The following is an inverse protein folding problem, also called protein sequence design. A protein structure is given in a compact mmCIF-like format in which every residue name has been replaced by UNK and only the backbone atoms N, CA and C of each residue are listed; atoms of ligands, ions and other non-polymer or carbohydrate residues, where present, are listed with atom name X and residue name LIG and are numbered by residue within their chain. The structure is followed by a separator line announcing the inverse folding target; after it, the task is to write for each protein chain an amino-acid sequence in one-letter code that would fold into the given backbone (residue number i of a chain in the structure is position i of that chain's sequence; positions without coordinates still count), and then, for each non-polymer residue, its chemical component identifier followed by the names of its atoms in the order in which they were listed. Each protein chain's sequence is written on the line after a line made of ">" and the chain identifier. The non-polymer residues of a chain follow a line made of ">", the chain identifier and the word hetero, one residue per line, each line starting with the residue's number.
data_IF_877697515474
#
_entry.id   IF_877697515474
#
_cell.length_a   1.000
_cell.length_b   1.000
_cell.length_c   1.000
_cell.angle_alpha   90.00
_cell.angle_beta   90.00
_cell.angle_gamma   90.00
#
_symmetry.space_group_name_H-M   'P 1'
#
loop_
_entity.id
_entity.type
_entity.pdbx_description
1 polymer ?
#
# COMPACT_ATOMS: atom_id res chain seq x y z
N UNK A 1 7.65 -10.55 -3.92
CA UNK A 1 6.72 -11.38 -3.71
C UNK A 1 6.95 -12.18 -2.96
N UNK A 2 6.39 -12.25 -1.86
CA UNK A 2 6.64 -13.89 -0.80
C UNK A 2 5.48 -14.80 -1.50
N UNK A 3 6.42 -15.79 -0.69
CA UNK A 3 5.15 -17.13 -1.33
C UNK A 3 4.76 -17.81 0.16
N UNK A 4 3.90 -18.73 0.47
CA UNK A 4 3.23 -18.59 1.72
C UNK A 4 3.09 -20.25 1.11
N UNK A 5 3.15 -21.21 2.27
CA UNK A 5 3.12 -22.76 1.34
C UNK A 5 3.62 -23.83 3.13
N UNK A 6 2.79 -24.63 3.36
CA UNK A 6 2.72 -25.54 4.22
C UNK A 6 3.00 -24.54 5.77
N UNK A 7 1.73 -23.24 5.82
CA UNK A 7 2.19 -22.22 7.15
C UNK A 7 3.52 -21.97 7.36
N UNK A 8 4.58 -21.75 5.90
CA UNK A 8 5.57 -20.98 6.53
C UNK A 8 5.89 -20.07 5.39
N UNK A 9 6.46 -18.75 5.63
CA UNK A 9 6.80 -17.76 4.93
C UNK A 9 7.95 -17.24 4.28
N UNK A 10 8.17 -17.72 2.89
CA UNK A 10 9.37 -17.43 2.16
C UNK A 10 9.41 -15.78 1.30
N UNK A 11 10.40 -15.31 1.70
CA UNK A 11 10.38 -13.52 1.42
C UNK A 11 11.49 -13.47 -0.02
N UNK A 12 10.99 -12.62 -0.76
CA UNK A 12 11.35 -12.91 -1.75
C UNK A 12 11.79 -13.96 -2.85
N UNK A 13 11.51 -14.78 -2.61
CA UNK A 13 11.18 -15.55 -3.72
C UNK A 13 11.01 -15.52 -5.05
N UNK A 14 12.43 -15.78 -5.88
CA UNK A 14 12.56 -15.70 -8.03
C UNK A 14 10.60 -16.24 -8.05
N UNK A 15 10.53 -15.86 -8.48
CA UNK A 15 8.79 -16.14 -9.60
C UNK A 15 8.80 -15.88 -10.81
N UNK A 16 8.79 -17.10 -11.42
CA UNK A 16 8.08 -16.82 -13.04
C UNK A 16 6.31 -16.31 -13.12
N UNK A 17 6.26 -15.42 -13.86
CA UNK A 17 4.35 -15.17 -13.99
C UNK A 17 4.52 -15.57 -15.24
N UNK A 18 3.45 -16.59 -15.38
CA UNK A 18 3.11 -17.24 -16.64
C UNK A 18 1.35 -17.79 -16.83
N UNK A 19 1.01 -17.74 -17.75
CA UNK A 19 -0.46 -18.49 -17.62
C UNK A 19 -0.05 -20.25 -17.47
N UNK A 20 -0.61 -20.66 -16.34
CA UNK A 20 -0.43 -21.33 -15.66
C UNK A 20 -1.91 -22.81 -16.27
N UNK A 21 -2.89 -21.69 -16.67
CA UNK A 21 -4.34 -22.69 -17.34
C UNK A 21 -4.84 -22.79 -15.74
N UNK A 22 -5.24 -23.89 -14.72
CA UNK A 22 -6.01 -24.22 -14.42
C UNK A 22 -5.47 -24.34 -13.05
N UNK A 23 -3.80 -24.14 -12.96
CA UNK A 23 -2.66 -24.44 -11.63
C UNK A 23 -2.57 -22.53 -11.26
N UNK A 24 -2.39 -23.05 -10.24
CA UNK A 24 -2.29 -21.22 -9.49
C UNK A 24 -0.84 -21.18 -9.31
N UNK A 25 -0.08 -22.07 -9.15
CA UNK A 25 1.70 -22.32 -8.97
C UNK A 25 2.33 -23.53 -9.28
N UNK A 26 3.53 -23.43 -9.58
CA UNK A 26 4.82 -24.61 -9.60
C UNK A 26 5.17 -24.06 -8.81
N UNK A 27 5.74 -25.26 -8.30
CA UNK A 27 7.37 -25.26 -7.58
C UNK A 27 8.15 -26.38 -8.07
N UNK A 28 9.19 -25.64 -8.28
CA UNK A 28 10.40 -26.28 -8.70
C UNK A 28 11.00 -27.32 -7.70
N UNK A 29 11.55 -28.42 -8.22
CA UNK A 29 12.76 -29.40 -7.69
C UNK A 29 13.58 -28.79 -6.76
N UNK A 30 14.60 -28.03 -7.49
CA UNK A 30 15.42 -27.31 -7.21
C UNK A 30 14.89 -26.32 -6.07
N UNK A 31 13.81 -25.57 -5.56
CA UNK A 31 13.38 -24.46 -4.50
C UNK A 31 13.11 -25.64 -3.86
N UNK A 32 12.49 -27.11 -3.81
CA UNK A 32 12.09 -27.73 -3.05
C UNK A 32 13.55 -28.20 -2.16
N UNK A 33 14.66 -28.60 -3.15
CA UNK A 33 16.08 -29.06 -2.78
C UNK A 33 16.62 -28.19 -1.84
N UNK A 34 16.56 -26.64 -2.22
CA UNK A 34 17.30 -25.57 -1.42
C UNK A 34 16.21 -25.51 0.16
N UNK A 35 15.06 -25.96 0.21
CA UNK A 35 14.37 -25.73 1.54
C UNK A 35 14.56 -27.06 2.06
N UNK A 36 15.02 -28.13 1.89
CA UNK A 36 14.76 -28.82 2.50
C UNK A 36 13.80 -30.03 2.93
N UNK A 37 12.69 -29.64 1.35
CA UNK A 37 11.58 -29.88 1.60
C UNK A 37 11.79 -31.32 0.75
N UNK A 38 10.69 -32.61 1.76
CA UNK A 38 10.54 -33.88 0.98
C UNK A 38 9.09 -34.01 0.35
N UNK A 39 9.10 -34.77 -0.43
CA UNK A 39 7.66 -35.13 -1.23
C UNK A 39 7.28 -36.59 -0.18
N UNK A 40 6.09 -36.32 0.25
CA UNK A 40 5.75 -37.85 0.50
C UNK A 40 4.77 -37.99 -0.54
N UNK A 41 4.65 -38.42 -1.28
CA UNK A 41 4.32 -38.25 -2.92
C UNK A 41 2.83 -39.73 -2.49
N UNK A 42 2.96 -40.61 -1.55
CA UNK A 42 2.01 -41.67 -1.17
C UNK A 42 0.50 -40.58 -0.12
N UNK A 43 1.17 -39.73 0.33
CA UNK A 43 -0.03 -39.29 1.47
C UNK A 43 -0.19 -37.97 1.09
N UNK A 44 0.49 -37.34 -0.07
CA UNK A 44 -0.12 -35.92 -0.61
C UNK A 44 0.56 -34.82 0.20
N UNK A 45 1.85 -34.57 0.79
CA UNK A 45 1.97 -34.20 1.58
C UNK A 45 3.59 -33.33 1.62
N UNK A 46 3.87 -32.28 2.03
CA UNK A 46 4.86 -31.58 2.08
C UNK A 46 5.37 -32.18 3.20
N UNK A 47 7.02 -32.59 3.74
CA UNK A 47 7.22 -33.13 5.03
C UNK A 47 8.69 -31.91 5.13
N UNK A 48 8.68 -31.35 5.94
CA UNK A 48 9.62 -30.07 6.31
C UNK A 48 10.43 -30.28 7.28
N UNK A 49 11.21 -29.81 7.21
CA UNK A 49 12.42 -29.88 8.25
C UNK A 49 11.86 -29.50 9.29
N UNK A 50 12.30 -30.19 10.94
CA UNK A 50 12.28 -29.46 12.36
C UNK A 50 12.62 -28.39 12.38
N UNK A 51 13.35 -27.70 12.06
CA UNK A 51 14.14 -26.46 12.41
C UNK A 51 13.29 -25.73 11.28
N UNK A 52 13.26 -24.08 11.53
CA UNK A 52 13.48 -23.44 10.75
C UNK A 52 14.76 -22.41 10.39
N UNK A 53 14.64 -21.83 9.05
CA UNK A 53 16.06 -20.94 9.18
C UNK A 53 15.54 -19.75 9.94
N UNK A 54 16.90 -18.98 10.33
CA UNK A 54 16.32 -17.66 11.33
C UNK A 54 15.77 -16.63 10.15
N UNK A 55 15.40 -16.50 9.15
CA UNK A 55 15.27 -15.89 8.09
C UNK A 55 13.84 -16.60 7.89
N UNK A 56 13.31 -17.26 8.06
CA UNK A 56 11.98 -17.66 8.14
C UNK A 56 11.38 -17.80 9.59
N UNK A 57 12.25 -17.47 10.59
CA UNK A 57 11.75 -17.11 11.97
C UNK A 57 11.48 -15.64 11.57
N UNK A 58 12.17 -14.88 11.27
CA UNK A 58 12.31 -13.07 11.62
C UNK A 58 10.88 -13.43 10.23
N UNK A 59 10.72 -14.16 9.12
CA UNK A 59 9.56 -13.31 8.40
C UNK A 59 8.47 -13.84 9.01
N UNK A 60 7.97 -14.90 9.78
CA UNK A 60 7.26 -15.14 10.69
C UNK A 60 7.12 -14.18 11.65
N UNK A 61 7.85 -14.01 12.39
CA UNK A 61 7.89 -12.70 14.03
C UNK A 61 6.92 -12.17 13.61
N UNK A 62 7.38 -11.50 12.20
CA UNK A 62 6.94 -10.03 11.54
C UNK A 62 5.36 -10.30 11.33
N UNK A 63 4.62 -10.98 11.46
CA UNK A 63 3.19 -10.81 11.31
C UNK A 63 2.90 -10.26 12.93
N UNK A 64 2.80 -8.99 13.14
CA UNK A 64 1.87 -8.15 13.61
C UNK A 64 0.68 -8.53 13.28
N UNK A 65 0.17 -9.41 13.56
CA UNK A 65 -1.54 -9.89 13.67
C UNK A 65 -2.33 -8.68 14.36
N UNK A 66 -2.69 -7.30 13.73
CA UNK A 66 -3.37 -6.45 13.94
C UNK A 66 -4.26 -6.67 14.26
N UNK A 67 -5.15 -6.93 15.46
CA UNK A 67 -6.68 -7.35 15.90
C UNK A 67 -7.96 -6.21 14.63
N UNK A 68 -8.99 -6.66 14.07
CA UNK A 68 -9.42 -6.09 13.59
C UNK A 68 -9.84 -4.98 14.32
N UNK A 69 -10.24 -5.12 15.84
CA UNK A 69 -10.76 -3.62 16.59
C UNK A 69 -9.86 -2.87 16.41
N UNK A 70 -8.69 -2.66 16.70
CA UNK A 70 -8.18 -1.53 15.94
C UNK A 70 -8.56 -0.75 15.09
N UNK A 71 -9.14 -1.35 13.69
CA UNK A 71 -9.00 -0.51 13.00
C UNK A 71 -10.88 -0.34 12.85
N UNK A 72 -11.49 -0.54 13.96
CA UNK A 72 -13.00 0.64 14.55
C UNK A 72 -12.76 2.19 14.31
N UNK A 73 -12.84 2.84 13.85
CA UNK A 73 -13.46 4.29 14.03
C UNK A 73 -13.79 4.18 15.34
N UNK A 74 -12.91 4.83 16.31
CA UNK A 74 -13.94 5.77 17.42
C UNK A 74 -15.32 6.60 16.91
N UNK A 75 -16.26 6.56 17.71
CA UNK A 75 -17.08 7.36 17.30
C UNK A 75 -16.97 8.76 16.77
N UNK A 76 -17.59 9.65 15.86
CA UNK A 76 -16.71 10.82 15.76
C UNK A 76 -17.29 11.86 16.69
N UNK A 77 -15.96 12.50 17.20
CA UNK A 77 -16.10 13.42 18.12
C UNK A 77 -17.10 15.15 17.34
N UNK A 78 -18.63 15.18 18.13
CA UNK A 78 -19.14 16.10 17.46
C UNK A 78 -18.98 17.81 17.45
N UNK A 79 -17.63 17.98 18.16
CA UNK A 79 -16.87 18.98 18.54
C UNK A 79 -16.25 19.38 17.49
N UNK A 80 -15.01 18.27 16.76
CA UNK A 80 -14.18 18.05 15.41
C UNK A 80 -15.15 18.38 14.39
N UNK A 81 -16.22 17.33 14.22
CA UNK A 81 -17.12 18.23 13.42
C UNK A 81 -17.58 19.31 12.97
N UNK A 82 -18.13 19.98 14.32
CA UNK A 82 -18.65 21.37 14.06
C UNK A 82 -17.41 22.36 13.93
N UNK A 83 -16.06 22.25 13.79
CA UNK A 83 -14.59 22.83 13.96
C UNK A 83 -14.37 22.52 12.59
N UNK A 84 -14.34 21.57 11.36
CA UNK A 84 -14.45 21.52 10.59
C UNK A 84 -15.91 22.14 9.17
N UNK A 85 -17.23 21.90 10.03
CA UNK A 85 -18.16 22.59 9.20
C UNK A 85 -18.24 24.12 9.29
N UNK A 86 -16.94 24.54 10.39
CA UNK A 86 -16.74 25.94 10.12
C UNK A 86 -15.95 26.54 9.52
N UNK A 87 -14.93 25.64 9.27
CA UNK A 87 -13.51 25.77 8.16
C UNK A 87 -14.20 26.05 6.71
N UNK A 88 -14.82 24.50 6.76
CA UNK A 88 -15.59 24.64 5.12
C UNK A 88 -16.30 25.90 4.75
N UNK A 89 -17.42 26.38 5.84
CA UNK A 89 -17.93 27.27 5.69
C UNK A 89 -17.35 29.01 5.51
N UNK A 90 -16.21 28.94 6.19
CA UNK A 90 -15.21 29.97 5.78
C UNK A 90 -14.69 30.15 4.22
N UNK A 91 -14.46 29.08 4.36
CA UNK A 91 -13.94 28.73 2.69
C UNK A 91 -14.67 29.01 1.67
N UNK A 92 -15.94 28.38 1.28
CA UNK A 92 -17.08 28.62 0.88
C UNK A 92 -17.16 30.52 0.66
N UNK A 93 -17.25 30.83 1.44
CA UNK A 93 -17.56 32.06 1.99
C UNK A 93 -16.34 32.93 1.36
N UNK A 94 -14.58 32.93 1.12
CA UNK A 94 -13.68 33.49 0.54
C UNK A 94 -13.62 33.04 -0.82
N UNK A 95 -14.03 31.35 -1.24
CA UNK A 95 -14.07 31.63 -3.04
C UNK A 95 -15.51 32.40 -3.43
N UNK A 96 -16.70 32.42 -2.86
CA UNK A 96 -17.79 32.86 -3.74
C UNK A 96 -17.27 34.20 -3.56
N UNK A 97 -16.25 34.88 -2.32
CA UNK A 97 -15.85 36.17 -2.67
C UNK A 97 -14.93 36.97 -3.76
N UNK A 98 -13.92 35.85 -4.12
CA UNK A 98 -13.09 35.61 -5.07
C UNK A 98 -14.09 35.85 -6.45
N UNK A 99 -15.01 34.74 -6.15
CA UNK A 99 -15.91 34.68 -7.88
C UNK A 99 -16.98 35.38 -7.91
N UNK A 100 -17.05 36.73 -7.16
CA UNK A 100 -17.68 38.23 -7.11
C UNK A 100 -16.75 38.84 -8.65
N UNK A 101 -17.75 39.34 -9.28
CA UNK A 101 -17.22 40.14 -10.49
C UNK A 101 -17.15 41.53 -10.17
N UNK A 102 -16.53 41.70 -9.12
CA UNK A 102 -15.94 43.09 -8.52
C UNK A 102 -14.53 42.58 -8.32
N UNK A 103 -13.79 41.07 -8.22
CA UNK A 103 -12.71 41.38 -7.46
C UNK A 103 -11.37 40.82 -9.58
N UNK A 104 -12.74 40.75 -10.24
CA UNK A 104 -11.23 40.21 -11.75
C UNK A 104 -11.10 42.09 -11.96
N UNK A 105 -11.42 42.82 -11.65
CA UNK A 105 -10.64 44.11 -12.35
C UNK A 105 -9.61 44.28 -11.36
N UNK A 106 -8.23 43.82 -11.47
CA UNK A 106 -7.40 44.05 -10.71
C UNK A 106 -6.23 43.77 -11.34
N UNK A 107 -5.75 43.67 -12.64
CA UNK A 107 -4.06 43.10 -13.30
C UNK A 107 -4.33 44.35 -14.02
N UNK A 108 -3.29 45.49 -13.60
CA UNK A 108 -2.87 46.56 -14.59
C UNK A 108 -0.94 45.89 -14.50
N UNK A 109 -1.50 45.56 -15.58
CA UNK A 109 0.21 45.03 -16.17
C UNK A 109 1.36 46.54 -16.72
N UNK A 110 2.27 46.90 -15.58
CA UNK A 110 3.10 48.20 -16.47
C UNK A 110 3.79 47.78 -17.67
N UNK A 111 3.95 49.26 -18.24
CA UNK A 111 4.71 48.70 -19.58
C UNK A 111 5.75 48.47 -19.68
N UNK A 112 6.46 47.27 -20.47
CA UNK A 112 7.72 47.45 -20.64
C UNK A 112 8.37 48.26 -21.60
N UNK A 113 9.62 48.71 -20.92
CA UNK A 113 10.11 49.92 -21.20
C UNK A 113 10.80 49.37 -22.79
N UNK A 114 10.54 49.67 -23.92
CA UNK A 114 11.29 49.54 -25.13
C UNK A 114 12.55 50.58 -24.82
N UNK A 115 13.09 49.87 -25.37
CA UNK A 115 15.01 50.50 -25.49
C UNK A 115 15.27 49.84 -26.68
N UNK A 116 15.61 49.96 -27.67
CA UNK A 116 16.24 49.77 -29.74
C UNK A 116 17.84 50.59 -29.71
N UNK A 117 18.46 49.12 -29.73
CA UNK A 117 19.92 49.53 -30.46
C UNK A 117 20.91 51.04 -30.26
N UNK A 118 21.69 51.21 -30.52
CA UNK A 118 22.48 50.27 -31.95
C UNK A 118 23.95 49.45 -31.18
#
# INVERSE_FOLDING_TARGET
>A
MHLWVGGRRFLNVPMLLADLGSYEMILGRVWLAEKEVWLDVKNRRLVWPEERSPAEEIANKSQVMIPRNILKRPASNSEHQKDADRWDRSFEQEIAQEESPQSRKGVVVPPKARSHRL
#
